data_IF_938327911172
#
_entry.id   IF_938327911172
#
_cell.length_a   1.000
_cell.length_b   1.000
_cell.length_c   1.000
_cell.angle_alpha   90.00
_cell.angle_beta   90.00
_cell.angle_gamma   90.00
#
_symmetry.space_group_name_H-M   'P 1'
#
loop_
_entity.id
_entity.type
_entity.pdbx_description
1 polymer ?
#
# COMPACT_ATOMS: atom_id res chain seq x y z
N UNK A 1 15.65 -21.66 19.72
CA UNK A 1 15.27 -20.93 18.88
C UNK A 1 13.95 -21.47 17.67
N UNK A 2 14.58 -22.65 16.86
CA UNK A 2 13.56 -23.45 16.36
C UNK A 2 12.06 -24.43 16.97
N UNK A 3 12.60 -24.49 18.23
CA UNK A 3 11.65 -25.45 19.22
C UNK A 3 10.51 -24.39 19.68
N UNK A 4 10.48 -22.93 19.67
CA UNK A 4 10.14 -22.17 20.27
C UNK A 4 8.69 -21.59 18.93
N UNK A 5 9.38 -21.52 17.80
CA UNK A 5 8.80 -21.20 16.58
C UNK A 5 8.06 -22.04 16.02
N UNK A 6 8.35 -23.80 16.06
CA UNK A 6 7.31 -24.63 16.15
C UNK A 6 6.06 -24.95 16.91
N UNK A 7 6.63 -24.37 18.43
CA UNK A 7 5.55 -24.21 19.44
C UNK A 7 4.50 -23.05 19.07
N UNK A 8 4.85 -22.39 18.76
CA UNK A 8 4.03 -21.49 18.59
C UNK A 8 2.84 -20.82 17.45
N UNK A 9 3.32 -21.85 16.35
CA UNK A 9 2.58 -22.26 14.82
C UNK A 9 1.49 -23.34 15.34
N UNK A 10 2.24 -23.85 15.74
CA UNK A 10 1.54 -25.45 16.02
C UNK A 10 0.34 -24.99 17.14
N UNK A 11 0.05 -24.42 18.39
CA UNK A 11 -0.64 -24.04 18.99
C UNK A 11 -1.64 -23.12 18.58
N UNK A 12 -1.52 -22.26 18.00
CA UNK A 12 -1.90 -21.39 17.95
C UNK A 12 -2.79 -21.75 16.09
N UNK A 13 -2.31 -22.48 15.13
CA UNK A 13 -3.18 -23.51 14.31
C UNK A 13 -4.12 -24.42 14.88
N UNK A 14 -4.09 -24.99 16.16
CA UNK A 14 -4.74 -26.22 16.83
C UNK A 14 -6.05 -25.12 17.37
N UNK A 15 -5.63 -24.27 18.27
CA UNK A 15 -6.30 -23.28 18.86
C UNK A 15 -7.59 -23.17 17.69
N UNK A 16 -6.93 -22.16 16.80
CA UNK A 16 -7.50 -21.57 15.64
C UNK A 16 -8.89 -22.66 14.99
N UNK A 17 -8.39 -23.79 15.20
CA UNK A 17 -8.98 -25.32 14.10
C UNK A 17 -9.48 -25.65 15.32
N UNK A 18 -9.36 -25.91 16.56
CA UNK A 18 -10.60 -25.94 18.00
C UNK A 18 -11.27 -25.30 17.84
N UNK A 19 -11.13 -23.72 17.89
CA UNK A 19 -12.59 -23.06 17.55
C UNK A 19 -13.72 -22.86 16.46
N UNK A 20 -12.66 -23.19 15.56
CA UNK A 20 -13.59 -23.21 14.00
C UNK A 20 -14.39 -24.60 14.27
N UNK A 21 -13.96 -25.82 15.06
CA UNK A 21 -14.78 -27.02 15.14
C UNK A 21 -15.35 -26.55 16.24
N UNK A 22 -15.36 -25.93 17.36
CA UNK A 22 -16.43 -25.58 18.75
C UNK A 22 -17.48 -24.49 17.90
N UNK A 23 -16.82 -23.91 16.94
CA UNK A 23 -18.02 -22.79 16.04
C UNK A 23 -19.39 -23.65 15.64
N UNK A 24 -18.70 -24.84 14.94
CA UNK A 24 -18.84 -25.81 14.02
C UNK A 24 -20.05 -26.73 14.73
N UNK A 25 -19.55 -27.02 15.76
CA UNK A 25 -20.50 -28.20 16.80
C UNK A 25 -21.52 -27.32 17.70
N UNK A 26 -21.37 -26.26 18.00
CA UNK A 26 -21.84 -24.79 18.36
C UNK A 26 -23.55 -24.52 17.55
N UNK A 27 -23.32 -24.63 15.96
CA UNK A 27 -23.92 -24.46 15.05
C UNK A 27 -24.74 -25.48 14.75
N UNK A 28 -24.37 -26.69 15.48
CA UNK A 28 -25.17 -27.82 15.42
C UNK A 28 -26.38 -27.78 16.69
N UNK A 29 -26.04 -27.05 17.91
CA UNK A 29 -26.20 -27.09 19.19
C UNK A 29 -27.32 -26.04 19.30
N UNK A 30 -26.93 -25.10 18.68
CA UNK A 30 -27.59 -23.74 18.54
C UNK A 30 -28.77 -23.61 18.48
N UNK A 31 -29.44 -24.68 17.08
CA UNK A 31 -30.54 -25.00 16.53
C UNK A 31 -31.80 -25.25 17.84
N UNK A 32 -31.52 -24.69 18.95
CA UNK A 32 -32.15 -25.24 20.45
C UNK A 32 -32.01 -23.98 21.53
N UNK A 33 -32.53 -23.51 21.81
CA UNK A 33 -32.63 -22.33 23.01
C UNK A 33 -31.54 -21.22 23.18
N UNK A 34 -32.31 -20.00 22.95
CA UNK A 34 -31.72 -18.59 23.58
C UNK A 34 -31.71 -18.37 24.88
N UNK A 35 -30.87 -17.56 25.31
CA UNK A 35 -30.49 -17.11 26.34
C UNK A 35 -29.10 -16.30 26.23
N UNK A 36 -28.38 -15.09 26.58
CA UNK A 36 -29.06 -14.01 27.33
C UNK A 36 -27.25 -13.19 27.63
N UNK A 37 -27.27 -12.13 27.62
CA UNK A 37 -25.62 -11.64 27.63
C UNK A 37 -24.52 -11.66 26.54
N UNK A 38 -24.35 -11.83 25.48
CA UNK A 38 -23.35 -11.46 24.29
C UNK A 38 -23.78 -10.87 23.53
N UNK A 39 -22.19 -9.70 22.86
CA UNK A 39 -22.36 -9.13 21.70
C UNK A 39 -23.16 -10.28 20.69
N UNK A 40 -24.01 -8.87 19.68
CA UNK A 40 -24.81 -10.12 18.89
C UNK A 40 -24.45 -10.72 18.19
N UNK A 41 -24.40 -11.90 17.57
CA UNK A 41 -23.99 -13.32 16.92
C UNK A 41 -23.52 -12.48 15.78
N UNK A 42 -23.56 -11.37 14.98
CA UNK A 42 -22.86 -10.56 14.09
C UNK A 42 -21.99 -9.52 14.38
N UNK A 43 -21.75 -9.26 15.99
CA UNK A 43 -20.46 -8.51 15.98
C UNK A 43 -19.67 -9.32 16.61
N UNK A 44 -19.45 -11.01 17.05
CA UNK A 44 -18.51 -11.33 17.03
C UNK A 44 -18.00 -12.11 15.38
N UNK A 45 -18.94 -12.34 14.65
CA UNK A 45 -18.47 -12.83 13.43
C UNK A 45 -17.58 -11.44 13.14
N UNK A 46 -17.77 -10.54 13.16
CA UNK A 46 -16.81 -9.09 12.56
C UNK A 46 -15.63 -9.01 12.91
N UNK A 47 -15.74 -9.55 14.41
CA UNK A 47 -14.47 -9.23 15.02
C UNK A 47 -13.33 -10.32 14.35
N UNK A 48 -13.98 -11.51 14.53
CA UNK A 48 -13.41 -12.95 13.97
C UNK A 48 -12.86 -12.59 12.18
N UNK A 49 -13.83 -11.93 11.79
CA UNK A 49 -13.22 -11.66 10.32
C UNK A 49 -12.46 -10.73 10.28
N UNK A 50 -11.73 -9.59 11.08
CA UNK A 50 -11.41 -8.69 11.69
C UNK A 50 -10.21 -9.23 11.82
N UNK A 51 -9.93 -9.75 13.09
CA UNK A 51 -8.65 -10.79 13.30
C UNK A 51 -8.01 -11.86 12.30
N UNK A 52 -8.74 -12.03 10.90
CA UNK A 52 -8.36 -13.29 10.40
C UNK A 52 -7.45 -12.41 9.42
N UNK A 53 -8.21 -11.00 8.97
CA UNK A 53 -7.81 -10.66 7.93
C UNK A 53 -6.48 -9.99 8.41
N UNK A 54 -6.72 -9.18 9.25
CA UNK A 54 -5.54 -8.54 9.84
C UNK A 54 -4.20 -9.11 10.20
N UNK A 55 -4.26 -10.71 10.42
CA UNK A 55 -3.17 -12.00 10.77
C UNK A 55 -2.65 -12.10 9.34
N UNK A 56 -3.65 -12.36 8.24
CA UNK A 56 -3.24 -12.37 6.86
C UNK A 56 -2.19 -11.36 6.33
N UNK A 57 -3.03 -10.39 6.74
CA UNK A 57 -2.21 -8.62 5.99
C UNK A 57 -0.95 -8.48 6.65
N UNK A 58 -0.74 -8.83 7.85
CA UNK A 58 0.28 -8.80 8.62
C UNK A 58 1.25 -9.56 8.07
N UNK A 59 0.97 -10.98 7.71
CA UNK A 59 1.41 -12.17 6.75
C UNK A 59 2.46 -11.60 5.80
N UNK A 60 1.08 -10.68 4.83
CA UNK A 60 1.52 -10.62 3.65
C UNK A 60 2.76 -8.81 4.08
N UNK A 61 2.75 -8.23 4.50
CA UNK A 61 3.17 -7.06 4.43
C UNK A 61 4.34 -7.71 5.35
N UNK A 62 4.97 -8.68 6.22
CA UNK A 62 6.47 -9.11 6.37
C UNK A 62 6.68 -9.87 5.26
N UNK A 63 5.98 -10.55 4.56
CA UNK A 63 6.76 -10.53 3.35
C UNK A 63 7.65 -9.66 2.23
N UNK A 64 6.73 -8.85 2.60
CA UNK A 64 6.82 -7.29 1.24
C UNK A 64 7.99 -6.71 2.37
N UNK A 65 8.07 -6.37 3.27
CA UNK A 65 9.16 -6.30 4.25
C UNK A 65 10.24 -6.86 4.09
N UNK A 66 10.75 -8.36 4.00
CA UNK A 66 11.67 -9.24 3.84
C UNK A 66 12.15 -9.14 1.97
N UNK A 67 11.08 -9.06 1.24
CA UNK A 67 11.24 -8.47 -0.30
C UNK A 67 12.25 -7.02 -0.29
N UNK A 68 11.87 -6.25 0.25
CA UNK A 68 12.33 -4.86 0.14
C UNK A 68 13.36 -4.95 0.60
N UNK A 69 14.22 -5.43 1.92
CA UNK A 69 14.89 -5.39 2.29
C UNK A 69 15.91 -6.76 1.55
N UNK A 70 15.84 -8.07 1.54
CA UNK A 70 16.92 -8.64 1.11
C UNK A 70 16.94 -9.32 -0.48
N UNK A 71 15.68 -8.74 -1.03
CA UNK A 71 15.43 -9.17 -2.60
C UNK A 71 17.01 -8.73 -3.11
N UNK A 72 16.88 -9.62 -3.98
CA UNK A 72 18.04 -10.17 -4.66
C UNK A 72 17.88 -9.43 -6.24
N UNK A 73 16.87 -9.40 -6.76
CA UNK A 73 15.69 -9.17 -7.45
C UNK A 73 15.19 -7.83 -7.74
N UNK A 74 14.86 -7.01 -6.55
CA UNK A 74 14.64 -5.77 -6.54
C UNK A 74 15.94 -4.65 -6.35
N UNK A 75 15.33 -3.81 -7.45
CA UNK A 75 16.44 -2.47 -7.61
C UNK A 75 15.59 -1.42 -6.88
N UNK A 76 17.09 -0.83 -6.70
CA UNK A 76 16.84 0.83 -5.48
C UNK A 76 16.19 1.65 -5.83
N UNK A 77 15.02 1.64 -6.68
CA UNK A 77 14.50 2.08 -7.37
C UNK A 77 13.20 3.03 -6.19
N UNK A 78 12.69 4.07 -6.01
CA UNK A 78 12.14 5.03 -5.30
C UNK A 78 10.80 3.64 -4.89
N UNK A 79 10.27 2.81 -6.15
CA UNK A 79 9.15 1.89 -6.41
C UNK A 79 9.24 1.00 -4.52
N UNK A 80 10.62 0.50 -4.87
CA UNK A 80 10.56 -0.60 -3.49
C UNK A 80 10.73 0.39 -2.09
N UNK A 81 11.89 1.50 -1.97
CA UNK A 81 11.15 2.27 -1.28
C UNK A 81 10.05 2.58 -0.50
N UNK A 82 9.37 3.12 -1.32
CA UNK A 82 7.87 3.33 -0.98
C UNK A 82 6.72 1.98 -0.70
N UNK A 83 6.97 0.94 -1.26
CA UNK A 83 6.33 -0.39 -0.42
C UNK A 83 7.06 -0.53 0.38
N UNK A 84 8.28 -1.04 0.83
CA UNK A 84 8.76 -0.94 1.81
C UNK A 84 8.61 0.00 3.23
N UNK A 85 8.25 1.31 2.93
CA UNK A 85 7.76 2.22 4.39
C UNK A 85 6.16 1.91 3.92
N UNK A 86 5.07 1.91 3.20
CA UNK A 86 4.06 1.32 3.11
C UNK A 86 4.20 0.10 4.08
N UNK A 87 4.86 -1.03 3.70
CA UNK A 87 4.85 -2.09 4.37
C UNK A 87 4.74 -1.91 6.10
N UNK A 88 5.75 -1.25 6.07
CA UNK A 88 6.40 -1.06 7.89
C UNK A 88 4.69 -0.33 8.37
N UNK A 89 4.32 0.87 8.04
CA UNK A 89 3.58 2.00 8.63
C UNK A 89 2.42 0.59 8.29
N UNK A 90 2.05 -0.36 7.64
CA UNK A 90 1.02 -0.79 7.37
C UNK A 90 0.96 -1.75 9.02
N UNK A 91 1.72 -2.13 9.02
CA UNK A 91 1.90 -2.82 10.61
C UNK A 91 1.51 -2.66 11.36
N UNK A 92 1.83 -1.04 11.28
CA UNK A 92 1.94 -0.14 12.34
C UNK A 92 0.05 0.14 12.98
N UNK A 93 -0.25 0.25 11.47
CA UNK A 93 -1.50 0.80 11.53
C UNK A 93 -2.78 -0.67 11.44
N UNK A 94 -2.34 -1.74 11.42
CA UNK A 94 -2.95 -2.57 11.83
C UNK A 94 -2.88 -2.96 13.54
N UNK A 95 -1.72 -2.64 13.56
CA UNK A 95 -1.78 -2.85 15.22
C UNK A 95 -2.45 -2.13 15.91
N UNK A 96 -2.38 -0.45 15.96
CA UNK A 96 -3.65 0.20 16.08
C UNK A 96 -4.59 0.08 16.11
N UNK A 97 -5.33 -0.15 14.91
CA UNK A 97 -6.96 -0.44 14.37
C UNK A 97 -6.99 -1.53 14.89
N UNK A 98 -6.89 -2.84 14.83
CA UNK A 98 -7.03 -4.09 16.12
C UNK A 98 -7.10 -3.81 17.29
N UNK A 99 -6.83 -2.80 18.17
CA UNK A 99 -6.69 -2.63 19.43
C UNK A 99 -7.76 -1.48 19.35
N UNK A 100 -8.30 -0.43 18.51
CA UNK A 100 -9.44 0.43 19.11
C UNK A 100 -9.89 0.68 17.75
N UNK A 101 -10.17 0.40 17.10
CA UNK A 101 -11.43 0.53 15.63
C UNK A 101 -12.59 0.04 16.85
N UNK A 102 -13.52 -0.09 15.94
CA UNK A 102 -15.51 -0.34 16.82
C UNK A 102 -15.28 -2.00 16.61
N UNK A 103 -14.86 -2.40 15.43
CA UNK A 103 -14.67 -4.07 15.86
C UNK A 103 -13.52 -4.56 15.96
N UNK A 104 -12.85 -3.63 16.92
CA UNK A 104 -11.66 -4.42 17.40
C UNK A 104 -11.07 -5.88 17.57
N UNK A 105 -10.66 -7.14 16.87
CA UNK A 105 -10.93 -8.13 17.33
C UNK A 105 -9.99 -8.20 18.66
N UNK A 106 -8.83 -7.39 19.23
CA UNK A 106 -7.97 -7.13 20.45
C UNK A 106 -7.93 -6.01 20.71
N UNK A 107 -9.41 -5.75 21.99
CA UNK A 107 -9.26 -4.13 21.78
C UNK A 107 -8.89 -3.85 23.63
N UNK A 108 -8.03 -4.63 23.59
CA UNK A 108 -7.39 -4.66 25.18
C UNK A 108 -5.59 -5.02 24.72
N UNK A 109 -5.11 -5.23 23.52
CA UNK A 109 -3.86 -5.51 23.12
C UNK A 109 -2.69 -3.94 23.58
N UNK A 110 -3.37 -2.80 23.03
CA UNK A 110 -2.46 -2.03 23.95
C UNK A 110 -2.93 -0.92 25.17
N UNK A 111 -2.58 -0.97 26.08
CA UNK A 111 -3.17 -0.74 27.28
C UNK A 111 -2.91 0.65 27.67
N UNK A 112 -1.43 0.98 26.94
CA UNK A 112 -1.30 2.63 26.97
C UNK A 112 -2.01 3.79 26.74
N UNK A 113 -2.27 4.78 27.62
CA UNK A 113 -3.06 5.48 27.11
C UNK A 113 -3.33 6.64 26.70
N UNK A 114 -1.74 6.92 26.28
CA UNK A 114 -1.33 8.05 25.33
C UNK A 114 -2.05 7.74 24.27
N UNK A 115 -0.95 6.32 23.84
CA UNK A 115 -1.64 5.72 22.75
C UNK A 115 -2.99 5.77 22.14
N UNK A 116 -3.70 5.36 22.89
CA UNK A 116 -5.44 4.86 23.05
C UNK A 116 -5.94 6.86 22.39
N UNK A 117 -5.45 7.52 23.45
CA UNK A 117 -5.52 9.18 23.04
C UNK A 117 -5.19 9.63 21.34
N UNK A 118 -4.31 9.40 21.41
CA UNK A 118 -3.17 9.45 20.07
C UNK A 118 -4.22 8.84 18.87
N UNK A 119 -4.48 7.73 18.85
CA UNK A 119 -5.28 6.43 18.17
C UNK A 119 -5.68 7.29 16.64
N UNK A 120 -6.47 8.01 16.54
CA UNK A 120 -6.95 8.69 15.73
C UNK A 120 -5.60 9.36 14.97
N UNK A 121 -4.97 10.06 15.82
CA UNK A 121 -3.22 10.40 15.05
C UNK A 121 -2.72 9.64 14.17
N UNK A 122 -1.97 8.51 14.86
CA UNK A 122 -1.62 7.38 14.55
C UNK A 122 -2.15 6.50 13.13
N UNK A 123 -3.58 6.50 13.30
CA UNK A 123 -4.63 5.74 12.20
C UNK A 123 -4.34 6.91 10.65
N UNK A 124 -4.64 8.53 10.84
CA UNK A 124 -4.57 9.43 10.04
C UNK A 124 -2.73 9.22 9.60
N UNK A 125 -2.02 9.26 10.01
CA UNK A 125 -0.54 9.51 9.44
C UNK A 125 -0.42 8.53 8.86
N UNK A 126 -0.51 6.96 9.65
CA UNK A 126 -0.37 5.42 8.91
C UNK A 126 -1.03 5.95 7.41
N UNK A 127 -2.01 6.22 7.06
CA UNK A 127 -3.00 6.57 6.01
C UNK A 127 -2.18 7.15 4.95
N UNK A 128 -2.05 8.54 5.51
CA UNK A 128 -1.19 9.63 4.58
C UNK A 128 0.05 8.98 4.03
N UNK A 129 0.96 8.04 4.25
CA UNK A 129 2.31 7.34 4.25
C UNK A 129 2.42 6.91 2.35
N UNK A 130 1.40 6.40 2.00
CA UNK A 130 0.77 5.83 0.93
C UNK A 130 0.71 6.95 0.04
N UNK A 131 -0.30 7.99 0.17
CA UNK A 131 -0.30 9.08 -1.00
C UNK A 131 0.96 9.92 -1.22
N UNK A 132 1.32 10.22 0.21
CA UNK A 132 2.62 10.53 0.34
C UNK A 132 3.68 10.52 -0.74
N UNK A 133 4.10 9.20 -0.41
CA UNK A 133 4.99 8.18 -0.97
C UNK A 133 4.64 8.08 -2.88
N UNK A 134 3.28 8.25 -2.97
CA UNK A 134 3.12 7.77 -4.68
C UNK A 134 3.27 9.18 -5.02
N UNK A 135 3.75 10.16 -4.65
CA UNK A 135 3.56 11.46 -5.16
C UNK A 135 5.16 11.60 -5.73
N UNK A 136 5.98 11.07 -5.03
CA UNK A 136 7.55 11.04 -5.44
C UNK A 136 7.94 9.95 -6.04
N UNK A 137 6.97 8.35 -6.70
CA UNK A 137 7.08 7.30 -6.80
C UNK A 137 6.40 7.64 -8.69
N UNK A 138 6.03 8.60 -8.68
CA UNK A 138 5.66 9.24 -10.20
C UNK A 138 6.32 10.01 -10.66
N UNK A 139 7.22 10.81 -9.94
CA UNK A 139 7.65 11.43 -10.46
C UNK A 139 8.81 10.82 -10.89
N UNK A 140 9.59 9.87 -10.26
CA UNK A 140 10.54 9.11 -10.27
C UNK A 140 10.39 8.25 -11.66
N UNK A 141 9.16 7.63 -12.11
CA UNK A 141 8.61 7.08 -12.99
C UNK A 141 8.64 8.12 -14.33
N UNK A 142 8.25 8.71 -14.37
CA UNK A 142 8.48 10.09 -15.29
C UNK A 142 9.64 10.43 -15.74
N UNK A 143 10.26 10.09 -14.76
CA UNK A 143 11.97 10.66 -15.15
C UNK A 143 12.66 9.35 -15.59
N UNK A 144 12.17 8.14 -15.19
CA UNK A 144 12.76 6.93 -15.92
C UNK A 144 12.21 6.71 -16.89
N UNK A 145 11.31 6.88 -17.25
CA UNK A 145 10.53 6.73 -18.44
C UNK A 145 11.79 7.92 -19.67
N UNK A 146 12.02 8.92 -18.90
CA UNK A 146 12.27 9.71 -20.16
C UNK A 146 13.82 9.60 -20.44
N UNK A 147 14.81 9.02 -19.46
CA UNK A 147 15.80 9.07 -18.94
C UNK A 147 16.41 7.73 -18.34
N UNK A 148 15.95 6.56 -18.89
CA UNK A 148 16.17 5.06 -18.39
C UNK A 148 17.15 4.41 -18.10
N UNK A 149 18.26 5.10 -17.74
CA UNK A 149 20.05 4.68 -17.81
C UNK A 149 20.13 5.39 -16.51
N UNK A 150 19.05 6.41 -15.59
CA UNK A 150 19.24 6.97 -14.39
C UNK A 150 18.69 5.94 -13.31
N UNK A 151 18.44 4.58 -13.69
CA UNK A 151 18.10 3.89 -12.83
C UNK A 151 19.07 2.83 -11.93
N UNK A 152 20.05 2.97 -13.27
CA UNK A 152 21.52 2.32 -12.47
C UNK A 152 22.36 3.32 -12.02
N UNK A 153 21.84 4.10 -11.72
CA UNK A 153 22.92 5.49 -10.89
C UNK A 153 22.49 5.40 -9.59
N UNK A 154 23.13 4.95 -8.77
CA UNK A 154 23.25 4.77 -7.19
C UNK A 154 22.90 6.44 -6.86
N UNK A 155 23.49 7.46 -7.29
CA UNK A 155 22.67 9.18 -6.62
C UNK A 155 21.35 9.23 -7.16
N UNK A 156 20.89 8.88 -8.22
CA UNK A 156 19.48 8.97 -8.46
C UNK A 156 18.82 8.05 -7.43
N UNK A 157 18.44 7.09 -7.20
CA UNK A 157 18.21 5.93 -6.43
C UNK A 157 18.67 6.45 -5.15
N UNK A 158 19.72 7.04 -4.29
CA UNK A 158 19.89 7.58 -3.05
C UNK A 158 19.04 8.46 -3.06
N UNK A 159 18.83 9.87 -3.97
CA UNK A 159 17.71 10.80 -3.80
C UNK A 159 16.35 10.25 -2.82
N UNK A 160 16.16 9.53 -4.24
CA UNK A 160 14.67 8.83 -4.16
C UNK A 160 14.59 7.88 -2.60
N UNK A 161 15.55 7.21 -2.11
CA UNK A 161 15.53 6.39 -0.71
C UNK A 161 15.21 7.68 0.63
N UNK A 162 16.45 8.99 0.07
CA UNK A 162 16.13 10.01 0.83
C UNK A 162 14.72 10.51 1.54
N UNK A 163 14.31 10.91 0.32
CA UNK A 163 12.72 11.50 0.24
C UNK A 163 11.88 10.41 0.84
N UNK A 164 12.05 9.22 0.11
CA UNK A 164 10.94 8.26 0.66
C UNK A 164 11.02 7.45 2.02
N UNK A 165 12.18 7.31 2.52
CA UNK A 165 12.30 6.89 3.97
C UNK A 165 12.90 8.32 5.16
N UNK A 166 13.72 8.63 5.34
CA UNK A 166 13.89 9.49 5.80
C UNK A 166 13.90 10.56 6.05
N UNK A 167 12.80 10.99 5.16
CA UNK A 167 12.77 12.65 5.11
C UNK A 167 10.96 12.59 5.18
N UNK A 168 10.34 11.51 4.21
CA UNK A 168 8.85 11.05 5.02
C UNK A 168 8.74 10.87 6.55
N UNK A 169 9.30 9.80 6.86
CA UNK A 169 9.43 9.38 8.01
C UNK A 169 9.61 10.62 9.69
N UNK A 170 10.95 11.27 8.85
CA UNK A 170 10.76 12.28 10.01
C UNK A 170 10.31 13.31 9.60
N UNK A 171 9.13 13.65 9.03
CA UNK A 171 8.15 14.44 8.58
C UNK A 171 7.07 14.05 9.64
N UNK A 172 6.93 12.65 9.30
CA UNK A 172 5.44 11.90 9.90
C UNK A 172 5.89 12.24 11.59
N UNK A 173 7.22 11.76 12.18
CA UNK A 173 7.30 11.79 13.54
C UNK A 173 7.40 12.99 13.88
N UNK A 174 7.60 14.02 13.64
CA UNK A 174 7.57 15.66 13.33
C UNK A 174 6.24 16.22 13.91
N UNK A 175 5.28 15.82 13.03
CA UNK A 175 3.94 16.06 12.99
C UNK A 175 3.39 15.36 13.75
N UNK A 176 3.75 14.07 14.51
CA UNK A 176 3.10 13.38 15.58
C UNK A 176 3.31 14.30 17.14
N UNK A 177 4.39 14.48 17.05
CA UNK A 177 4.96 15.78 18.40
C UNK A 177 4.73 16.95 18.31
N UNK A 178 4.04 17.08 16.97
CA UNK A 178 3.54 18.80 16.62
C UNK A 178 2.57 18.51 17.46
N UNK A 179 1.43 17.76 17.60
CA UNK A 179 0.23 17.55 18.31
C UNK A 179 0.65 17.89 19.76
N UNK A 180 1.79 17.32 20.58
CA UNK A 180 2.05 17.72 21.89
C UNK A 180 2.73 18.91 22.20
N UNK A 181 3.05 19.89 20.95
CA UNK A 181 3.67 21.25 20.93
C UNK A 181 2.38 22.18 21.59
N UNK A 182 2.66 23.22 22.86
CA UNK A 182 1.85 23.93 23.46
C UNK A 182 1.98 25.57 22.25
N UNK A 183 1.15 24.78 20.98
CA UNK A 183 1.33 26.02 20.15
C UNK A 183 -0.39 25.87 19.28
N UNK A 184 -1.04 26.76 19.38
CA UNK A 184 -2.07 26.61 18.51
C UNK A 184 -2.42 26.51 16.98
N UNK A 185 -2.28 25.53 17.15
CA UNK A 185 -2.69 25.40 15.04
C UNK A 185 -3.78 25.51 15.20
N UNK A 186 -3.36 26.12 13.69
CA UNK A 186 -4.66 26.40 12.85
C UNK A 186 -5.67 25.21 12.60
N UNK A 187 -5.28 23.91 12.10
CA UNK A 187 -5.84 22.72 12.14
C UNK A 187 -4.97 22.03 12.83
N UNK A 188 -5.56 20.78 13.22
CA UNK A 188 -4.68 19.56 13.79
C UNK A 188 -3.91 19.18 12.73
N UNK A 189 -1.91 18.99 13.09
CA UNK A 189 -1.19 19.08 11.84
C UNK A 189 -1.06 17.26 11.23
N UNK A 190 -1.96 16.79 11.96
CA UNK A 190 -1.38 15.07 11.23
C UNK A 190 -3.10 15.06 9.83
N UNK A 191 -4.27 15.96 10.56
CA UNK A 191 -5.44 15.98 9.46
C UNK A 191 -5.23 16.68 8.51
N UNK A 192 -4.35 17.89 8.83
CA UNK A 192 -3.79 18.99 7.52
C UNK A 192 -2.82 18.25 6.72
N UNK A 193 -1.92 17.76 7.20
CA UNK A 193 -0.98 16.57 6.25
C UNK A 193 -1.71 15.48 5.35
N UNK A 194 -2.66 14.87 5.81
CA UNK A 194 -3.66 13.77 5.37
C UNK A 194 -4.17 14.52 4.07
N UNK A 195 -4.97 15.73 4.62
CA UNK A 195 -5.72 16.57 3.68
C UNK A 195 -4.43 16.98 2.34
N UNK A 196 -3.52 17.76 2.71
CA UNK A 196 -2.40 17.96 1.65
C UNK A 196 -2.00 16.79 0.86
N UNK A 197 -1.88 15.87 1.68
CA UNK A 197 -0.96 15.06 0.94
C UNK A 197 -2.01 14.08 -0.47
N UNK A 198 -2.99 13.47 0.13
CA UNK A 198 -4.21 12.98 -0.84
C UNK A 198 -4.62 14.16 -2.05
N UNK A 199 -4.61 15.62 -2.12
CA UNK A 199 -5.14 16.62 -3.12
C UNK A 199 -3.39 16.44 -3.76
N UNK A 200 -2.76 16.35 -3.35
CA UNK A 200 -1.42 16.29 -4.32
C UNK A 200 -1.23 15.11 -5.11
N UNK A 201 -1.65 13.94 -4.37
CA UNK A 201 -1.97 12.86 -4.85
C UNK A 201 -2.82 12.85 -6.02
N UNK A 202 -3.81 12.90 -5.66
CA UNK A 202 -4.81 12.94 -6.88
C UNK A 202 -4.22 14.00 -7.74
N UNK A 203 -3.94 15.37 -8.02
CA UNK A 203 -2.98 16.09 -8.50
C UNK A 203 -1.80 15.18 -9.45
N UNK A 204 -1.10 14.30 -8.95
CA UNK A 204 0.13 14.10 -9.55
C UNK A 204 -0.44 12.62 -10.00
N UNK A 205 -1.43 11.88 -9.64
CA UNK A 205 -2.35 10.80 -10.05
C UNK A 205 -2.99 11.07 -11.41
N UNK A 206 -3.41 12.53 -11.74
CA UNK A 206 -4.39 13.39 -12.89
C UNK A 206 -2.63 13.44 -14.14
N UNK A 207 -1.77 14.07 -13.39
CA UNK A 207 -0.62 14.64 -14.72
C UNK A 207 0.15 13.20 -15.05
N UNK A 208 0.21 12.10 -13.98
CA UNK A 208 1.03 10.93 -14.50
C UNK A 208 -0.19 10.12 -15.40
N UNK A 209 -1.11 10.43 -15.04
CA UNK A 209 -1.94 9.79 -16.50
C UNK A 209 -1.88 9.78 -17.76
N UNK A 210 -1.93 11.59 -17.74
CA UNK A 210 -1.75 12.21 -19.05
C UNK A 210 -0.22 11.64 -19.56
N UNK A 211 0.57 11.42 -19.02
CA UNK A 211 2.00 11.38 -18.97
C UNK A 211 1.45 9.90 -19.50
N UNK A 212 1.08 8.91 -19.19
CA UNK A 212 0.34 7.54 -20.21
C UNK A 212 0.01 7.44 -20.90
N UNK A 213 -1.10 8.85 -21.38
CA UNK A 213 -1.67 8.98 -22.40
C UNK A 213 -0.34 9.27 -23.78
N UNK A 214 0.42 10.40 -23.40
CA UNK A 214 1.06 10.88 -24.52
C UNK A 214 2.50 9.84 -24.67
N UNK A 215 2.86 8.96 -23.49
CA UNK A 215 3.19 7.84 -23.89
C UNK A 215 3.60 6.72 -24.51
N UNK A 216 2.18 6.38 -24.57
CA UNK A 216 0.99 5.28 -25.55
C UNK A 216 1.41 5.50 -26.74
N UNK A 217 1.35 7.04 -27.32
CA UNK A 217 1.30 8.05 -28.77
C UNK A 217 2.63 7.63 -29.12
N UNK A 218 3.56 7.98 -28.17
CA UNK A 218 4.70 7.94 -28.58
C UNK A 218 5.61 6.81 -28.92
N UNK A 219 5.06 5.85 -27.82
CA UNK A 219 4.83 4.13 -28.42
C UNK A 219 4.27 3.66 -29.70
N UNK A 220 3.35 3.87 -29.86
CA UNK A 220 3.02 3.52 -30.97
C UNK A 220 3.40 3.87 -32.48
N UNK A 221 4.11 5.31 -32.34
CA UNK A 221 4.83 6.19 -33.34
C UNK A 221 6.27 5.43 -33.15
N UNK A 222 7.10 5.39 -32.55
CA UNK A 222 8.46 4.08 -32.05
C UNK A 222 7.99 3.16 -32.78
N UNK A 223 7.13 2.12 -32.57
CA UNK A 223 6.74 1.14 -33.32
C UNK A 223 6.66 0.73 -34.45
N UNK A 224 6.20 2.09 -34.99
CA UNK A 224 6.14 1.79 -36.65
C UNK A 224 6.72 2.87 -37.32
N UNK A 225 7.82 3.30 -36.56
CA UNK A 225 9.30 3.78 -37.64
C UNK A 225 10.58 2.71 -37.95
N UNK A 226 10.17 1.79 -37.00
CA UNK A 226 10.83 0.43 -37.20
C UNK A 226 12.13 0.70 -36.83
N UNK A 227 13.04 1.75 -36.12
CA UNK A 227 14.14 1.70 -35.64
C UNK A 227 14.37 1.80 -34.49
N UNK A 228 15.34 0.41 -34.09
CA UNK A 228 16.03 -0.12 -33.23
C UNK A 228 15.90 0.91 -31.80
N UNK A 229 15.02 1.04 -30.95
CA UNK A 229 15.20 2.25 -30.12
C UNK A 229 15.23 1.33 -28.70
N UNK A 230 15.88 2.10 -27.99
CA UNK A 230 16.42 1.48 -26.42
C UNK A 230 15.05 1.24 -25.88
N UNK A 231 14.09 2.10 -26.06
CA UNK A 231 12.53 1.74 -25.71
C UNK A 231 11.26 0.48 -25.72
N UNK A 232 11.69 -0.32 -25.04
CA UNK A 232 11.49 -1.67 -25.21
C UNK A 232 9.75 -1.54 -24.52
N UNK A 233 8.71 -2.15 -25.57
CA UNK A 233 7.50 -2.39 -24.83
C UNK A 233 7.39 -2.70 -23.59
N UNK A 234 8.52 -3.19 -22.86
CA UNK A 234 8.29 -3.49 -21.85
C UNK A 234 8.14 -2.22 -20.49
N UNK A 235 8.57 -1.30 -20.93
CA UNK A 235 9.13 0.10 -20.15
C UNK A 235 7.31 1.27 -20.34
N UNK A 236 6.98 0.85 -21.37
CA UNK A 236 5.54 1.60 -21.64
C UNK A 236 4.28 0.32 -20.56
N UNK A 237 4.52 -0.99 -20.69
CA UNK A 237 3.74 -1.88 -19.67
C UNK A 237 4.28 -1.32 -18.11
N UNK A 238 5.25 -1.22 -17.69
CA UNK A 238 5.92 -1.18 -16.45
C UNK A 238 4.92 0.30 -16.15
N UNK A 239 4.89 1.71 -16.88
CA UNK A 239 4.65 2.90 -16.70
C UNK A 239 3.04 3.08 -16.44
N UNK A 240 1.72 2.03 -17.28
CA UNK A 240 0.93 1.82 -17.26
C UNK A 240 0.19 1.03 -16.10
N UNK A 241 1.06 0.09 -15.78
CA UNK A 241 0.96 -1.06 -14.48
C UNK A 241 0.86 -0.27 -13.24
N UNK A 242 1.88 0.75 -13.31
CA UNK A 242 1.90 1.68 -12.14
C UNK A 242 0.24 2.60 -11.63
N UNK A 243 -0.24 2.60 -12.64
CA UNK A 243 -1.78 3.51 -12.65
C UNK A 243 -2.46 2.49 -11.98
N UNK A 244 -2.50 1.56 -12.04
CA UNK A 244 -3.59 0.59 -11.13
C UNK A 244 -3.22 0.74 -9.74
N UNK A 245 -1.54 0.43 -9.66
CA UNK A 245 -1.22 0.11 -8.16
C UNK A 245 -1.31 1.58 -7.19
N UNK A 246 -1.50 2.73 -7.79
CA UNK A 246 -2.17 4.02 -7.65
C UNK A 246 -3.62 4.16 -7.43
N UNK A 247 -4.02 3.95 -8.23
CA UNK A 247 -5.54 4.27 -8.40
C UNK A 247 -6.27 3.59 -6.89
N UNK A 248 -6.07 2.28 -7.53
CA UNK A 248 -7.01 1.45 -6.82
C UNK A 248 -7.12 1.81 -5.27
N UNK A 249 -5.90 1.73 -4.51
CA UNK A 249 -5.36 2.55 -3.09
C UNK A 249 -6.36 3.82 -2.73
N UNK A 250 -6.45 4.99 -3.86
CA UNK A 250 -6.79 6.10 -3.64
C UNK A 250 -8.55 5.66 -3.68
N UNK A 251 -8.90 4.61 -4.54
CA UNK A 251 -10.45 4.76 -4.58
C UNK A 251 -10.99 4.29 -2.95
N UNK A 252 -10.12 3.55 -2.20
CA UNK A 252 -10.52 2.71 -0.88
C UNK A 252 -9.99 4.20 -0.22
N UNK A 253 -8.96 4.90 -0.05
CA UNK A 253 -9.04 6.30 0.22
C UNK A 253 -9.85 7.06 0.48
N UNK A 254 -10.52 7.46 -0.64
CA UNK A 254 -11.39 8.59 -0.92
C UNK A 254 -12.71 8.65 -0.14
N UNK A 255 -13.38 7.63 0.26
CA UNK A 255 -14.07 7.64 1.75
C UNK A 255 -13.87 8.39 2.74
N UNK A 256 -12.70 7.90 3.15
CA UNK A 256 -11.82 8.04 4.68
C UNK A 256 -11.11 9.64 4.22
N UNK A 257 -10.64 9.90 3.38
CA UNK A 257 -10.48 11.36 3.12
C UNK A 257 -11.67 12.13 3.08
N UNK A 258 -13.13 11.78 2.48
CA UNK A 258 -14.57 12.83 2.32
C UNK A 258 -14.60 12.96 3.80
N UNK A 259 -14.42 12.28 5.12
CA UNK A 259 -14.79 12.64 6.48
C UNK A 259 -13.52 13.52 6.87
N UNK A 260 -12.82 13.54 6.83
CA UNK A 260 -11.69 14.64 6.97
C UNK A 260 -11.69 16.26 6.95
N UNK A 261 -11.95 15.98 5.29
CA UNK A 261 -12.26 17.07 4.28
C UNK A 261 -13.19 17.80 4.73
N UNK A 262 -14.58 16.83 4.74
CA UNK A 262 -16.01 17.16 5.61
C UNK A 262 -15.95 17.48 6.39
N UNK A 263 -15.19 17.73 7.96
CA UNK A 263 -14.55 18.11 8.90
C UNK A 263 -13.75 19.90 9.23
N UNK A 264 -13.05 19.42 7.99
CA UNK A 264 -12.11 20.56 7.65
C UNK A 264 -13.09 21.83 6.86
N UNK A 265 -13.91 20.63 6.01
CA UNK A 265 -15.48 21.97 5.62
C UNK A 265 -16.13 22.74 6.32
N UNK A 266 -16.65 22.09 7.31
CA UNK A 266 -17.69 22.31 8.21
C UNK A 266 -17.17 23.66 9.03
N UNK A 267 -15.92 23.24 9.65
CA UNK A 267 -15.30 23.83 10.43
C UNK A 267 -14.75 25.11 10.03
N UNK A 268 -14.13 25.21 8.66
CA UNK A 268 -13.49 26.26 8.26
C UNK A 268 -14.18 26.64 6.84
N UNK A 269 -14.49 25.88 6.01
CA UNK A 269 -14.76 26.66 4.25
C UNK A 269 -16.27 27.23 5.00
N UNK A 270 -17.45 26.50 6.04
CA UNK A 270 -18.69 27.09 5.91
C UNK A 270 -18.66 28.41 7.22
N UNK A 271 -17.53 28.45 7.77
CA UNK A 271 -16.97 29.63 8.64
C UNK A 271 -16.71 30.89 7.80
N UNK A 272 -15.24 30.92 7.00
CA UNK A 272 -14.98 31.17 5.95
C UNK A 272 -16.24 32.07 4.77
N UNK A 273 -16.79 31.19 4.54
CA UNK A 273 -18.12 31.27 3.21
C UNK A 273 -19.28 32.09 4.14
N UNK A 274 -19.55 32.02 5.20
CA UNK A 274 -20.40 32.77 6.34
C UNK A 274 -19.50 34.32 6.69
N UNK A 275 -18.20 34.25 7.23
CA UNK A 275 -17.61 35.38 7.01
C UNK A 275 -17.08 36.47 6.10
N UNK A 276 -17.40 35.50 4.75
CA UNK A 276 -16.58 36.37 3.58
C UNK A 276 -18.08 36.95 3.06
N UNK A 277 -19.08 37.17 3.21
CA UNK A 277 -20.52 37.66 2.96
C UNK A 277 -20.66 37.19 1.52
N UNK A 278 -20.81 36.40 0.89
CA UNK A 278 -20.66 35.39 -0.02
C UNK A 278 -22.20 34.67 -0.31
N UNK A 279 -22.75 35.21 0.71
CA UNK A 279 -24.17 34.36 1.11
C UNK A 279 -25.20 35.15 1.65
N UNK A 280 -24.52 36.40 1.84
CA UNK A 280 -25.42 37.78 1.71
C UNK A 280 -26.65 38.80 0.69
N UNK A 281 -26.10 37.77 -0.55
CA UNK A 281 -26.57 38.49 -1.75
C UNK A 281 -26.80 37.67 -2.86
N UNK A 282 -28.21 37.05 -2.75
CA UNK A 282 -28.63 36.19 -3.95
C UNK A 282 -29.88 35.70 -3.47
N UNK A 283 -30.75 36.57 -3.32
CA UNK A 283 -32.28 35.71 -3.76
C UNK A 283 -32.80 36.03 -5.21
N UNK A 284 -32.66 34.81 -5.60
CA UNK A 284 -32.61 34.50 -7.13
C UNK A 284 -33.46 33.08 -7.19
N UNK A 285 -34.47 32.81 -7.37
CA UNK A 285 -35.44 31.80 -7.25
C UNK A 285 -35.55 31.36 -8.87
N UNK A 286 -34.71 30.62 -9.52
CA UNK A 286 -35.36 29.92 -10.52
C UNK A 286 -36.08 28.42 -10.40
N UNK A 287 -37.03 28.04 -11.00
CA UNK A 287 -37.52 27.22 -11.20
C UNK A 287 -37.01 26.62 -12.90
N UNK A 288 -36.82 25.08 -12.60
CA UNK A 288 -36.75 24.21 -13.95
C UNK A 288 -35.14 24.27 -14.15
N UNK A 289 -35.17 23.12 -13.98
CA UNK A 289 -34.02 22.13 -14.83
C UNK A 289 -33.61 20.46 -14.82
N UNK A 290 -34.03 19.94 -15.21
CA UNK A 290 -33.14 18.19 -14.72
C UNK A 290 -31.33 18.47 -14.89
N UNK A 291 -31.20 18.43 -13.38
CA UNK A 291 -29.46 18.69 -13.83
C UNK A 291 -29.00 18.33 -12.06
N UNK A 292 -30.01 17.92 -11.13
CA UNK A 292 -30.38 17.95 -10.04
C UNK A 292 -29.66 16.23 -9.01
N UNK A 293 -28.36 15.80 -9.35
CA UNK A 293 -27.74 14.56 -9.14
C UNK A 293 -28.79 13.93 -7.89
N UNK A 294 -29.29 12.73 -8.15
CA UNK A 294 -31.00 12.80 -7.21
C UNK A 294 -30.34 12.52 -6.19
N UNK A 295 -30.66 13.43 -4.89
CA UNK A 295 -29.98 13.61 -3.80
C UNK A 295 -30.14 12.08 -3.19
N UNK A 296 -31.29 11.49 -3.32
CA UNK A 296 -31.78 9.95 -2.20
C UNK A 296 -29.99 8.58 -2.66
N UNK A 297 -29.84 9.27 -4.07
CA UNK A 297 -28.55 8.60 -5.09
C UNK A 297 -27.14 8.68 -3.85
N UNK A 298 -27.20 10.36 -3.91
CA UNK A 298 -26.54 10.53 -3.14
C UNK A 298 -25.62 10.73 -1.43
N UNK A 299 -27.48 10.37 -1.38
CA UNK A 299 -27.14 9.94 0.39
C UNK A 299 -27.17 8.71 0.75
N UNK A 300 -27.46 7.66 -0.33
CA UNK A 300 -27.49 6.46 -0.19
C UNK A 300 -26.01 5.39 -0.85
N UNK A 301 -25.11 6.63 -1.54
CA UNK A 301 -23.94 6.88 -1.75
C UNK A 301 -23.19 6.67 -0.44
N UNK A 302 -23.14 8.31 0.15
CA UNK A 302 -22.60 8.48 1.44
C UNK A 302 -22.74 7.34 2.16
N UNK A 303 -23.96 6.90 2.64
CA UNK A 303 -24.64 6.18 3.65
C UNK A 303 -23.69 4.54 3.44
N UNK A 304 -23.63 4.01 2.22
CA UNK A 304 -22.82 2.83 1.86
C UNK A 304 -21.25 2.93 1.90
N UNK A 305 -20.80 4.22 1.58
CA UNK A 305 -19.53 4.80 2.10
C UNK A 305 -18.70 4.90 3.45
N UNK A 306 -19.95 5.53 4.10
CA UNK A 306 -19.48 5.27 5.55
C UNK A 306 -19.64 3.97 6.16
N UNK A 307 -20.65 2.86 6.20
CA UNK A 307 -21.10 1.57 6.20
C UNK A 307 -19.44 0.55 5.66
N UNK A 308 -18.87 0.95 4.24
CA UNK A 308 -17.87 0.36 3.94
C UNK A 308 -16.63 0.74 4.30
N UNK A 309 -16.53 2.41 5.51
CA UNK A 309 -14.75 2.95 5.56
C UNK A 309 -14.33 1.77 6.52
N UNK A 310 -14.67 1.28 7.41
CA UNK A 310 -13.91 0.13 8.29
C UNK A 310 -13.43 -0.94 7.86
N UNK A 311 -14.20 -1.20 6.61
CA UNK A 311 -13.39 -2.58 6.10
C UNK A 311 -12.64 -1.99 5.07
N UNK A 312 -12.58 -0.82 4.23
CA UNK A 312 -11.31 0.01 3.29
C UNK A 312 -10.57 -0.04 4.26
N UNK A 313 -10.12 0.44 5.71
CA UNK A 313 -9.43 0.98 6.71
C UNK A 313 -8.51 -0.61 6.61
N UNK A 314 -9.24 -1.43 7.22
CA UNK A 314 -8.73 -2.80 7.25
C UNK A 314 -8.11 -3.31 6.30
N UNK A 315 -8.63 -3.53 4.90
CA UNK A 315 -8.51 -4.34 3.94
C UNK A 315 -7.00 -3.22 2.77
N UNK A 316 -7.27 -2.18 3.22
CA UNK A 316 -6.15 -1.07 2.34
C UNK A 316 -4.62 -1.92 2.36
N UNK A 317 -3.92 -2.45 3.24
CA UNK A 317 -2.45 -2.62 2.91
C UNK A 317 -2.42 -4.07 2.91
N UNK A 318 -3.52 -4.77 2.79
CA UNK A 318 -3.74 -6.29 1.83
C UNK A 318 -3.71 -5.68 0.69
N UNK A 319 -4.83 -4.77 0.03
CA UNK A 319 -4.81 -4.14 -1.21
C UNK A 319 -3.43 -3.69 -2.31
N UNK A 320 -3.06 -3.08 -1.05
CA UNK A 320 -1.84 -2.45 -1.15
C UNK A 320 -0.40 -3.38 -1.85
N UNK A 321 -0.53 -4.38 -1.28
CA UNK A 321 0.75 -5.40 -1.16
C UNK A 321 0.43 -6.23 -2.25
N UNK A 322 -0.95 -6.93 -2.41
CA UNK A 322 -1.30 -7.43 -3.61
C UNK A 322 -1.20 -7.00 -4.91
N UNK A 323 -1.49 -5.72 -5.11
CA UNK A 323 -1.55 -4.74 -6.07
C UNK A 323 0.32 -4.93 -7.01
N UNK A 324 1.27 -4.32 -5.57
CA UNK A 324 2.37 -4.20 -5.44
C UNK A 324 2.67 -5.70 -6.48
N UNK A 325 2.49 -6.81 -6.07
CA UNK A 325 2.71 -8.38 -6.67
C UNK A 325 2.02 -7.79 -8.12
N UNK A 326 1.18 -7.61 -7.99
CA UNK A 326 0.46 -7.96 -9.59
C UNK A 326 0.98 -6.97 -10.84
N UNK A 327 1.22 -5.45 -10.31
CA UNK A 327 1.26 -4.73 -11.18
C UNK A 327 2.42 -4.29 -11.21
N UNK A 328 3.35 -4.40 -9.83
CA UNK A 328 4.77 -4.29 -10.17
C UNK A 328 5.77 -5.39 -10.68
N UNK A 329 6.76 -5.27 -11.80
CA UNK A 329 7.03 -6.33 -12.55
C UNK A 329 8.18 -6.83 -11.44
N UNK A 330 8.82 -6.10 -10.71
CA UNK A 330 10.10 -6.25 -9.71
C UNK A 330 9.31 -7.36 -8.28
N UNK A 331 8.57 -6.65 -8.36
CA UNK A 331 7.79 -7.31 -6.99
C UNK A 331 7.43 -8.91 -7.49
N UNK A 332 6.83 -9.22 -8.56
CA UNK A 332 6.17 -10.20 -9.15
C UNK A 332 7.14 -11.33 -9.64
N UNK A 333 8.48 -10.78 -9.52
CA UNK A 333 9.28 -11.66 -10.02
C UNK A 333 10.20 -11.98 -8.76
N UNK A 334 10.36 -11.01 -7.96
CA UNK A 334 10.82 -11.67 -6.75
C UNK A 334 10.28 -12.72 -5.86
N UNK A 335 8.93 -12.39 -6.09
CA UNK A 335 8.16 -13.37 -5.09
C UNK A 335 7.89 -14.57 -6.05
N UNK A 336 7.97 -14.81 -7.04
CA UNK A 336 7.91 -15.92 -8.14
C UNK A 336 9.43 -16.83 -7.78
N UNK A 337 10.46 -15.72 -8.04
CA UNK A 337 11.78 -16.28 -7.40
C UNK A 337 11.76 -17.14 -5.81
N UNK A 338 10.88 -16.36 -4.76
CA UNK A 338 10.88 -17.13 -3.49
C UNK A 338 10.32 -18.01 -3.57
N UNK A 339 9.17 -18.07 -4.09
CA UNK A 339 8.59 -19.53 -3.82
C UNK A 339 9.08 -20.61 -4.00
N UNK A 340 9.46 -20.24 -5.68
CA UNK A 340 9.96 -21.56 -6.46
C UNK A 340 11.50 -21.55 -6.10
N UNK A 341 11.92 -21.05 -4.90
CA UNK A 341 13.02 -21.93 -4.61
C UNK A 341 14.36 -20.85 -5.50
N UNK A 342 14.36 -20.22 -6.49
CA UNK A 342 14.90 -19.98 -7.97
C UNK A 342 14.83 -20.06 -8.82
N UNK A 343 13.86 -21.45 -8.90
CA UNK A 343 13.46 -22.61 -10.24
C UNK A 343 12.93 -22.11 -11.39
N UNK A 344 12.35 -20.59 -11.33
CA UNK A 344 11.67 -19.99 -12.28
C UNK A 344 12.67 -18.95 -12.65
N UNK A 345 13.63 -18.35 -11.48
CA UNK A 345 14.36 -16.93 -12.04
C UNK A 345 15.31 -17.45 -11.29
N UNK A 346 16.72 -17.76 -12.48
CA UNK A 346 17.95 -18.35 -11.49
C UNK A 346 18.49 -16.15 -11.39
N UNK A 347 19.41 -16.16 -10.66
CA UNK A 347 19.95 -15.61 -10.46
C UNK A 347 19.84 -13.99 -9.50
N UNK A 348 20.28 -12.57 -10.05
CA UNK A 348 20.48 -11.13 -9.83
C UNK A 348 19.21 -10.87 -11.01
N UNK A 349 18.61 -9.82 -10.76
CA UNK A 349 17.76 -8.93 -12.38
C UNK A 349 18.59 -8.29 -12.91
N UNK A 350 18.46 -8.59 -13.83
CA UNK A 350 19.46 -7.56 -14.79
C UNK A 350 19.12 -6.20 -14.76
N UNK A 351 20.37 -5.55 -15.37
CA UNK A 351 20.60 -4.25 -15.64
C UNK A 351 19.86 -3.52 -16.77
N UNK A 352 19.02 -2.21 -16.22
CA UNK A 352 18.31 -1.60 -17.33
C UNK A 352 19.22 -1.26 -18.52
N UNK A 353 19.10 -1.76 -19.83
CA UNK A 353 19.89 -1.20 -20.70
C UNK A 353 20.90 -2.10 -21.56
N UNK A 354 21.06 -3.43 -20.58
CA UNK A 354 22.24 -3.77 -21.08
C UNK A 354 21.73 -4.66 -23.03
N UNK A 355 23.17 -4.41 -23.48
CA UNK A 355 22.64 -5.50 -24.73
C UNK A 355 22.95 -6.82 -24.77
N UNK A 356 22.35 -7.33 -25.84
CA UNK A 356 21.99 -8.67 -26.33
C UNK A 356 23.30 -9.30 -26.00
N UNK A 357 24.54 -9.06 -26.26
CA UNK A 357 26.33 -9.29 -25.83
C UNK A 357 26.69 -8.94 -24.90
N UNK A 358 25.82 -8.24 -24.14
CA UNK A 358 26.62 -8.53 -23.01
C UNK A 358 25.72 -9.70 -21.53
N UNK A 359 24.30 -9.85 -22.43
CA UNK A 359 23.55 -11.08 -21.69
C UNK A 359 24.17 -12.23 -21.51
N UNK A 360 24.67 -12.51 -23.10
CA UNK A 360 25.64 -13.65 -23.50
C UNK A 360 26.99 -13.91 -22.41
N UNK A 361 27.31 -12.93 -22.24
CA UNK A 361 28.61 -13.15 -21.56
C UNK A 361 28.39 -13.31 -20.07
N UNK A 362 26.70 -12.70 -19.50
CA UNK A 362 26.77 -13.02 -18.22
C UNK A 362 25.56 -14.28 -17.57
N UNK A 363 25.37 -14.83 -18.70
CA UNK A 363 24.07 -16.39 -19.03
C UNK A 363 25.05 -17.39 -18.89
N UNK A 364 26.05 -17.29 -19.26
CA UNK A 364 27.17 -18.45 -19.51
C UNK A 364 28.44 -18.84 -17.95
N UNK A 365 27.99 -18.82 -16.87
CA UNK A 365 28.77 -19.31 -16.22
C UNK A 365 28.56 -20.54 -16.01
N UNK A 366 30.10 -21.99 -16.52
CA UNK A 366 29.44 -23.29 -16.57
C UNK A 366 28.32 -23.83 -15.47
N UNK A 367 27.97 -24.64 -15.48
CA UNK A 367 27.22 -25.71 -14.95
C UNK A 367 28.23 -25.88 -13.40
N UNK A 368 27.55 -25.70 -11.81
CA UNK A 368 28.32 -26.45 -11.06
C UNK A 368 28.90 -27.80 -11.49
N UNK A 369 30.00 -28.49 -12.11
CA UNK A 369 30.90 -30.12 -12.19
C UNK A 369 30.39 -30.16 -10.46
N UNK A 370 29.22 -31.10 -10.80
CA UNK A 370 29.44 -32.28 -9.20
C UNK A 370 30.94 -32.94 -9.20
N UNK A 371 31.80 -33.11 -8.11
CA UNK A 371 32.63 -33.86 -8.07
C UNK A 371 33.01 -35.21 -8.44
N UNK A 372 32.87 -35.48 -9.29
CA UNK A 372 33.38 -37.15 -10.00
C UNK A 372 34.76 -37.35 -9.56
N UNK A 373 34.79 -37.98 -8.28
CA UNK A 373 35.64 -38.85 -7.89
C UNK A 373 36.88 -39.04 -9.10
N UNK A 374 37.72 -38.50 -9.05
CA UNK A 374 38.90 -38.63 -9.31
C UNK A 374 40.02 -39.07 -8.71
N UNK A 375 40.48 -40.79 -8.93
CA UNK A 375 41.63 -41.74 -9.19
C UNK A 375 41.10 -42.93 -9.50
N UNK A 376 41.82 -43.26 -10.41
CA UNK A 376 43.42 -43.11 -10.41
C UNK A 376 43.77 -43.72 -11.78
N UNK A 377 44.56 -43.15 -13.19
CA UNK A 377 45.81 -43.98 -13.76
C UNK A 377 46.41 -43.40 -13.70
N UNK A 378 47.93 -43.18 -12.93
CA UNK A 378 49.17 -42.30 -13.81
C UNK A 378 49.39 -43.04 -14.87
N UNK A 379 50.01 -41.97 -15.46
CA UNK A 379 50.71 -42.46 -17.00
C UNK A 379 51.88 -41.47 -16.07
N UNK A 380 52.88 -42.70 -15.59
CA UNK A 380 54.49 -42.20 -15.81
C UNK A 380 54.89 -42.78 -17.10
N UNK A 381 56.37 -42.00 -17.92
CA UNK A 381 57.16 -41.92 -18.57
C UNK A 381 58.13 -41.53 -17.59
#
# INVERSE_FOLDING_TARGET
MDKLIASWTTETYLNALTIATEYFNWKKGAQGKGMGNTASAKQVADQVAYGIIACVTVGVLIVMVYMCVFGQRLKATGVRWHVLNCSVWGILHLVSYCSFAEKAPWPNYITNQNWRDTAKQVECLTRSIFPAGMVFVYLEQIILTLAPKLANSIIFNAIFFVLLVPWLNGLMIFLYYAHYMDVVWWYEPADLFNLATYLLFVTFTFIYFLFCLFGTCLCCATMASKKQSSRTTGTFADMWLLFPYGLVPSIMYGPSFGMTSVSFAMQHLLTWVLESGLLSGGGGSSSGGDSMIDMNLLMQVATNAILAMPWFVLLFPLVQSVLALVCLRMFREQFFFMVSCGRFFEGKHHKIGMTKDEWNVTSIGPPPLYPISASSEKQEA
#
